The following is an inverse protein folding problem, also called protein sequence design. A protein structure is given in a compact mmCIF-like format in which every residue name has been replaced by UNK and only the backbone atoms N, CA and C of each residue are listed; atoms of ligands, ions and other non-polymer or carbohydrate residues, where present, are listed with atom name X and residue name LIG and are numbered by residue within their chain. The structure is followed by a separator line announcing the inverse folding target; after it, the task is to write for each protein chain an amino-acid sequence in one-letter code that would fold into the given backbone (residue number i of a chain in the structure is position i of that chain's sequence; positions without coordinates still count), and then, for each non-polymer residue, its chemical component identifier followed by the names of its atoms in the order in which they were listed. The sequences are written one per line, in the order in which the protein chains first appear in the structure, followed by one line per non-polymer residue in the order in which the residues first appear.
data_IF_602712655799
#
_entry.id   IF_602712655799
#
_cell.length_a   1.000
_cell.length_b   1.000
_cell.length_c   1.000
_cell.angle_alpha   90.00
_cell.angle_beta   90.00
_cell.angle_gamma   90.00
#
_symmetry.space_group_name_H-M   'P 1'
#
loop_
_entity.id
_entity.type
_entity.pdbx_description
1 polymer ?
#
# COMPACT_ATOMS: atom_id res chain seq x y z
N UNK A 1 -9.54 4.36 -2.65
CA UNK A 1 -9.50 2.95 -2.35
C UNK A 1 -9.89 3.39 -0.71
N UNK A 2 -10.66 2.51 0.28
CA UNK A 2 -10.65 2.53 1.53
C UNK A 2 -10.12 0.90 1.99
N UNK A 3 -9.40 0.82 3.26
CA UNK A 3 -8.48 -0.06 3.60
C UNK A 3 -8.53 0.19 5.32
N UNK A 4 -8.42 -1.08 5.39
CA UNK A 4 -7.80 -1.02 7.13
C UNK A 4 -7.00 -0.27 7.30
N UNK A 5 -6.38 0.82 8.50
CA UNK A 5 -5.37 1.65 8.58
C UNK A 5 -4.08 0.33 8.52
N UNK A 6 -3.13 1.03 7.59
CA UNK A 6 -2.03 0.22 7.32
C UNK A 6 -0.58 0.13 8.63
N UNK A 7 -0.81 -1.07 8.10
CA UNK A 7 0.21 -1.99 9.70
C UNK A 7 -0.63 -1.43 11.22
N UNK A 8 -1.86 -1.77 11.04
CA UNK A 8 -2.96 -1.79 12.48
C UNK A 8 -2.98 -3.15 12.72
N UNK A 9 -2.14 -4.01 13.05
CA UNK A 9 -2.82 -5.39 13.48
C UNK A 9 -3.17 -5.58 15.15
N UNK A 10 -2.94 -4.48 15.90
CA UNK A 10 -3.18 -4.29 17.05
C UNK A 10 -4.90 -4.21 17.13
N UNK A 11 -5.27 -3.10 16.00
CA UNK A 11 -6.84 -3.02 16.74
C UNK A 11 -8.01 -4.08 16.66
N UNK A 12 -8.68 -4.03 17.63
CA UNK A 12 -10.04 -5.55 17.71
C UNK A 12 -10.67 -5.57 16.40
N UNK A 13 -10.86 -5.04 15.58
CA UNK A 13 -11.01 -5.43 14.48
C UNK A 13 -10.45 -5.04 13.13
N UNK A 14 -10.88 -5.80 12.15
CA UNK A 14 -9.79 -5.41 10.11
C UNK A 14 -11.49 -5.13 9.65
N UNK A 15 -11.04 -4.26 9.03
CA UNK A 15 -11.73 -3.10 8.09
C UNK A 15 -11.34 -3.62 6.81
N UNK A 16 -12.69 -4.59 6.13
CA UNK A 16 -12.53 -4.44 4.23
C UNK A 16 -11.91 -2.99 3.58
N UNK A 17 -11.47 -3.92 2.85
CA UNK A 17 -10.99 -3.16 1.64
C UNK A 17 -12.22 -2.60 0.51
N UNK A 18 -12.13 -1.40 -0.19
CA UNK A 18 -13.37 -1.20 -0.80
C UNK A 18 -12.71 -0.25 -1.75
N UNK A 19 -13.21 0.47 -3.32
CA UNK A 19 -13.27 1.38 -4.13
C UNK A 19 -14.53 1.93 -4.35
N UNK A 20 -13.90 2.71 -3.65
CA UNK A 20 -15.97 3.87 -4.08
C UNK A 20 -15.60 4.49 -5.21
N UNK A 21 -16.56 4.66 -6.42
CA UNK A 21 -16.17 5.85 -7.74
C UNK A 21 -17.19 6.91 -7.19
N UNK A 22 -16.09 7.88 -6.60
CA UNK A 22 -16.53 9.29 -5.81
C UNK A 22 -17.58 10.46 -7.18
N UNK A 23 -17.00 9.84 -8.54
CA UNK A 23 -17.09 10.32 -9.41
C UNK A 23 -18.46 10.51 -9.85
N UNK A 24 -19.38 8.84 -9.60
CA UNK A 24 -20.63 8.81 -9.91
C UNK A 24 -21.58 8.73 -8.61
N UNK A 25 -20.77 7.62 -7.44
CA UNK A 25 -21.56 8.00 -5.92
C UNK A 25 -21.61 8.92 -5.18
N UNK A 26 -23.11 9.35 -4.52
CA UNK A 26 -23.24 10.96 -4.19
C UNK A 26 -23.55 10.40 -2.76
N UNK A 27 -24.00 9.50 -2.33
CA UNK A 27 -24.38 8.79 -1.20
C UNK A 27 -23.28 8.43 -0.13
N UNK A 28 -23.60 8.16 1.34
CA UNK A 28 -22.68 7.85 2.40
C UNK A 28 -22.04 6.27 2.30
N UNK A 29 -20.85 6.42 2.86
CA UNK A 29 -19.83 5.19 2.64
C UNK A 29 -20.04 4.38 3.56
N UNK A 30 -20.80 2.63 3.35
CA UNK A 30 -20.80 2.08 4.39
C UNK A 30 -19.18 1.83 4.63
N UNK A 31 -19.30 1.29 5.82
CA UNK A 31 -17.40 0.26 6.32
C UNK A 31 -17.55 -0.63 6.60
N UNK A 32 -17.99 -1.72 6.42
CA UNK A 32 -17.71 -2.77 6.39
C UNK A 32 -16.63 -3.48 7.61
N UNK A 33 -16.49 -4.12 8.86
CA UNK A 33 -15.69 -4.63 8.96
C UNK A 33 -15.94 -6.17 9.85
N UNK A 34 -15.15 -7.00 10.72
CA UNK A 34 -14.85 -8.09 11.37
C UNK A 34 -14.13 -7.61 12.50
N UNK A 35 -15.14 -7.91 13.70
CA UNK A 35 -14.63 -8.10 14.79
C UNK A 35 -13.63 -9.18 14.80
N UNK A 36 -12.20 -9.24 15.58
CA UNK A 36 -12.05 -10.42 16.11
C UNK A 36 -12.10 -10.90 17.07
N UNK A 37 -12.13 -12.21 17.35
CA UNK A 37 -12.52 -13.51 18.22
C UNK A 37 -12.87 -12.18 19.90
N UNK A 38 -11.97 -12.07 20.00
CA UNK A 38 -11.80 -11.51 21.41
C UNK A 38 -11.86 -9.98 21.93
N UNK A 39 -12.68 -9.04 20.78
CA UNK A 39 -13.01 -7.87 21.28
C UNK A 39 -14.16 -7.64 21.98
N UNK A 40 -14.03 -6.96 22.95
CA UNK A 40 -14.75 -6.24 23.96
C UNK A 40 -14.79 -4.86 24.05
N UNK A 41 -15.64 -4.75 24.35
CA UNK A 41 -15.82 -3.39 24.86
C UNK A 41 -16.09 -2.01 23.80
N UNK A 42 -15.50 -0.65 24.09
CA UNK A 42 -15.51 0.17 23.67
C UNK A 42 -14.21 0.73 22.80
N UNK A 43 -14.87 0.99 21.64
CA UNK A 43 -13.20 1.21 20.92
C UNK A 43 -13.78 2.84 21.41
N UNK A 44 -12.53 3.72 21.61
CA UNK A 44 -12.46 4.88 22.26
C UNK A 44 -12.39 6.21 21.05
N UNK A 45 -12.55 6.96 21.08
CA UNK A 45 -12.84 8.23 19.99
C UNK A 45 -11.47 8.53 19.86
N UNK A 46 -11.29 9.14 18.34
CA UNK A 46 -9.49 8.90 17.76
C UNK A 46 -9.43 7.97 17.19
N UNK A 47 -10.07 6.37 17.70
CA UNK A 47 -9.60 5.55 17.03
C UNK A 47 -8.88 5.10 15.67
N UNK A 48 -8.03 4.82 14.60
CA UNK A 48 -8.63 4.58 13.13
C UNK A 48 -9.34 3.35 12.94
N UNK A 49 -10.23 3.79 12.26
CA UNK A 49 -10.75 2.61 11.40
C UNK A 49 -10.92 2.26 10.15
N UNK A 50 -10.10 3.37 9.48
CA UNK A 50 -9.99 3.15 8.09
C UNK A 50 -8.75 4.09 7.26
N UNK A 51 -8.47 3.89 6.07
CA UNK A 51 -7.15 4.79 5.69
C UNK A 51 -7.83 4.83 4.04
N UNK A 52 -7.71 6.01 3.24
CA UNK A 52 -8.57 6.37 2.24
C UNK A 52 -7.42 7.07 1.20
N UNK A 53 -6.95 6.12 0.17
CA UNK A 53 -6.32 6.82 -0.67
C UNK A 53 -6.93 7.49 -2.34
N UNK A 54 -7.06 8.18 -2.18
CA UNK A 54 -7.39 8.85 -3.63
C UNK A 54 -6.93 8.69 -4.78
N UNK A 55 -7.43 8.85 -5.85
CA UNK A 55 -6.35 8.39 -6.84
C UNK A 55 -7.60 8.65 -8.24
N UNK A 56 -7.03 8.59 -9.53
CA UNK A 56 -7.75 9.47 -10.61
C UNK A 56 -8.17 7.82 -11.43
N UNK A 57 -9.34 8.13 -11.67
CA UNK A 57 -10.04 7.22 -12.81
C UNK A 57 -8.87 7.02 -14.36
N UNK A 58 -7.95 6.06 -14.27
CA UNK A 58 -7.80 5.57 -15.68
C UNK A 58 -7.99 4.65 -16.43
N UNK A 59 -7.67 4.79 -17.50
CA UNK A 59 -8.23 3.46 -18.63
C UNK A 59 -6.30 2.42 -18.40
N UNK A 60 -6.39 1.51 -18.10
CA UNK A 60 -5.52 0.41 -18.18
C UNK A 60 -5.88 -0.52 -18.93
N UNK A 61 -4.88 -0.56 -20.05
CA UNK A 61 -4.83 -1.57 -21.02
C UNK A 61 -3.20 -2.76 -20.34
N UNK A 62 -3.43 -3.77 -19.93
CA UNK A 62 -2.44 -5.12 -20.05
C UNK A 62 -2.03 -5.88 -20.92
N UNK A 63 -0.93 -5.31 -21.18
CA UNK A 63 -0.43 -5.75 -22.45
C UNK A 63 0.48 -7.64 -22.20
N UNK A 64 0.53 -8.68 -22.68
CA UNK A 64 1.51 -9.77 -22.54
C UNK A 64 2.07 -9.73 -23.60
N UNK A 65 3.04 -9.74 -22.64
CA UNK A 65 4.24 -10.44 -23.91
C UNK A 65 5.39 -11.29 -23.97
N UNK A 66 6.09 -11.94 -24.78
CA UNK A 66 6.99 -12.83 -24.26
C UNK A 66 7.86 -12.50 -23.88
N UNK A 67 8.55 -13.19 -22.85
CA UNK A 67 9.38 -13.14 -21.94
C UNK A 67 11.25 -13.35 -22.85
N UNK A 68 11.82 -12.02 -23.10
CA UNK A 68 12.88 -12.01 -23.37
C UNK A 68 14.25 -12.06 -22.29
N UNK A 69 14.86 -12.98 -22.26
CA UNK A 69 16.02 -13.44 -21.73
C UNK A 69 17.05 -12.53 -21.31
N UNK A 70 17.45 -11.84 -22.63
CA UNK A 70 18.52 -11.07 -22.75
C UNK A 70 18.38 -9.40 -22.02
N UNK A 71 17.36 -9.32 -22.72
CA UNK A 71 16.27 -7.86 -22.05
C UNK A 71 16.36 -7.86 -20.66
N UNK A 72 15.56 -8.87 -19.96
CA UNK A 72 15.24 -9.23 -18.65
C UNK A 72 16.41 -8.90 -17.81
N UNK A 73 17.74 -10.18 -18.48
CA UNK A 73 19.11 -10.05 -17.75
C UNK A 73 19.80 -8.41 -17.53
N UNK A 74 19.65 -7.76 -19.11
CA UNK A 74 20.11 -6.32 -19.16
C UNK A 74 19.36 -5.59 -17.82
N UNK A 75 18.23 -5.55 -18.29
CA UNK A 75 17.42 -4.52 -16.83
C UNK A 75 17.78 -4.97 -15.63
N UNK A 76 17.61 -6.40 -15.13
CA UNK A 76 18.14 -6.91 -14.04
C UNK A 76 19.57 -6.55 -13.57
N UNK A 77 20.78 -6.44 -14.43
CA UNK A 77 21.89 -6.15 -14.09
C UNK A 77 22.05 -4.67 -13.85
N UNK A 78 21.28 -3.59 -14.60
CA UNK A 78 21.04 -1.94 -14.77
C UNK A 78 20.91 -1.64 -13.04
N UNK A 79 19.51 -2.30 -12.49
CA UNK A 79 18.71 -2.21 -11.44
C UNK A 79 19.73 -2.46 -10.04
N UNK A 80 20.31 -4.09 -10.14
CA UNK A 80 21.81 -3.84 -9.58
C UNK A 80 22.62 -3.40 -9.07
N UNK A 81 23.29 -2.60 -9.94
CA UNK A 81 24.26 -1.50 -9.83
C UNK A 81 23.55 -0.44 -9.33
N UNK A 82 22.06 0.11 -10.02
CA UNK A 82 21.87 1.37 -8.96
C UNK A 82 21.31 1.26 -7.51
N UNK A 83 21.06 -0.43 -6.99
CA UNK A 83 20.77 0.20 -5.91
C UNK A 83 22.05 -0.40 -5.16
N UNK A 84 23.34 -1.02 -5.35
CA UNK A 84 24.31 -1.21 -5.12
C UNK A 84 25.20 0.36 -4.78
N UNK A 85 25.14 1.09 -5.38
CA UNK A 85 25.47 2.53 -5.73
C UNK A 85 24.84 3.33 -4.45
N UNK A 86 23.21 2.83 -4.58
CA UNK A 86 22.40 3.82 -3.66
C UNK A 86 22.60 3.19 -2.00
N UNK A 87 23.17 2.15 -1.81
CA UNK A 87 23.20 1.40 -0.59
C UNK A 87 24.79 2.21 0.04
N UNK A 88 25.63 1.85 -0.76
CA UNK A 88 26.87 2.11 -0.69
C UNK A 88 26.62 4.15 0.11
N UNK A 89 26.25 4.89 -1.01
CA UNK A 89 25.80 6.40 -0.51
C UNK A 89 25.35 6.34 0.55
N UNK A 90 24.07 5.64 1.00
CA UNK A 90 23.30 5.79 2.05
C UNK A 90 23.84 5.19 3.44
N UNK A 91 24.99 4.31 3.35
CA UNK A 91 26.09 3.98 4.43
C UNK A 91 26.95 5.01 4.62
N UNK A 92 27.96 5.37 3.98
CA UNK A 92 28.89 6.27 3.61
C UNK A 92 28.08 7.95 4.82
N UNK A 93 26.30 8.29 4.01
CA UNK A 93 25.44 9.26 5.11
C UNK A 93 25.50 8.44 7.01
N UNK A 94 25.64 7.43 6.65
CA UNK A 94 25.26 6.75 7.76
C UNK A 94 26.21 7.16 8.90
N UNK A 95 27.71 6.93 8.49
CA UNK A 95 29.46 7.13 9.05
C UNK A 95 28.97 8.42 9.40
N UNK A 96 28.86 9.84 8.36
CA UNK A 96 29.15 11.17 8.49
C UNK A 96 27.85 11.65 10.25
N UNK A 97 27.26 10.76 10.62
CA UNK A 97 26.40 11.02 11.43
C UNK A 97 26.53 10.67 12.57
N UNK A 98 28.03 9.90 12.80
CA UNK A 98 28.90 9.15 14.10
C UNK A 98 29.85 10.12 14.53
#
# INVERSE_FOLDING_TARGET
LITHPLNRNDLPFISLAGVVDLDTYHDTVGLPFFFKEQAYGIIPAGTPIAQVFPFKRESWVSEISNYDAKFSNAQKSKIKSKIEKGYRLFNWKRKDFK
#
